data_IF_882499209856
#
_entry.id   IF_882499209856
#
_cell.length_a   1.000
_cell.length_b   1.000
_cell.length_c   1.000
_cell.angle_alpha   90.00
_cell.angle_beta   90.00
_cell.angle_gamma   90.00
#
_symmetry.space_group_name_H-M   'P 1'
#
loop_
_entity.id
_entity.type
_entity.pdbx_description
1 polymer ?
#
# COMPACT_ATOMS: atom_id res chain seq x y z
N UNK A 1 -23.13 -5.48 -13.48
CA UNK A 1 -23.68 -4.08 -12.25
C UNK A 1 -22.88 -4.43 -11.47
N UNK A 2 -21.48 -4.30 -10.80
CA UNK A 2 -20.70 -4.49 -9.41
C UNK A 2 -21.38 -4.06 -8.43
N UNK A 3 -21.88 -4.29 -7.95
CA UNK A 3 -22.28 -3.80 -6.52
C UNK A 3 -21.58 -2.95 -5.59
N UNK A 4 -21.39 -1.80 -6.13
CA UNK A 4 -20.55 -0.75 -5.21
C UNK A 4 -21.18 -0.83 -3.99
N UNK A 5 -20.49 -1.11 -2.94
CA UNK A 5 -20.35 -0.60 -1.87
C UNK A 5 -21.86 -1.43 -0.76
N UNK A 6 -21.86 -2.41 -0.29
CA UNK A 6 -22.67 -3.09 0.20
C UNK A 6 -23.30 -2.28 1.80
N UNK A 7 -23.82 -2.11 2.54
CA UNK A 7 -24.24 -1.86 3.88
C UNK A 7 -23.78 -2.50 4.58
N UNK A 8 -23.14 -3.62 4.97
CA UNK A 8 -22.45 -4.96 5.51
C UNK A 8 -21.13 -5.03 4.99
N UNK A 9 -20.96 -4.18 4.17
CA UNK A 9 -19.11 -3.90 3.95
C UNK A 9 -18.28 -3.24 5.33
N UNK A 10 -16.98 -3.81 5.11
CA UNK A 10 -15.67 -3.15 6.13
C UNK A 10 -15.41 -1.82 5.82
N UNK A 11 -15.69 -1.42 4.42
CA UNK A 11 -15.12 0.07 4.44
C UNK A 11 -16.25 0.73 3.73
N UNK A 12 -17.51 0.62 4.53
CA UNK A 12 -18.94 1.17 4.31
C UNK A 12 -19.11 2.34 3.62
N UNK A 13 -18.07 3.40 4.07
CA UNK A 13 -17.84 4.89 4.12
C UNK A 13 -17.07 5.26 3.20
N UNK A 14 -16.16 4.24 2.31
CA UNK A 14 -15.72 4.27 1.02
C UNK A 14 -16.43 5.04 0.05
N UNK A 15 -16.53 6.03 -0.95
CA UNK A 15 -16.82 6.45 -1.72
C UNK A 15 -16.24 7.28 -2.89
N UNK A 16 -16.70 7.00 -4.00
CA UNK A 16 -15.62 7.81 -4.97
C UNK A 16 -15.42 8.95 -5.06
N UNK A 17 -16.75 9.58 -4.74
CA UNK A 17 -17.08 11.14 -5.09
C UNK A 17 -15.72 12.13 -3.98
N UNK A 18 -15.60 11.14 -2.98
CA UNK A 18 -14.99 11.90 -1.59
C UNK A 18 -13.08 11.32 -1.84
N UNK A 19 -13.26 9.90 -1.94
CA UNK A 19 -11.98 9.11 -2.15
C UNK A 19 -10.96 9.11 -3.04
N UNK A 20 -11.03 9.00 -4.58
CA UNK A 20 -10.82 8.37 -5.58
C UNK A 20 -10.65 9.99 -5.92
N UNK A 21 -8.94 10.38 -6.25
CA UNK A 21 -8.08 10.91 -7.82
C UNK A 21 -7.29 10.44 -8.66
N UNK A 22 -7.10 11.16 -9.37
CA UNK A 22 -6.72 11.00 -10.72
C UNK A 22 -4.91 11.85 -10.62
N UNK A 23 -4.34 11.38 -10.71
CA UNK A 23 -2.64 12.28 -10.91
C UNK A 23 -1.62 11.57 -11.35
N UNK A 24 -1.89 12.16 -13.04
CA UNK A 24 -1.09 11.10 -14.21
C UNK A 24 -0.59 12.90 -15.00
N UNK A 25 0.59 12.22 -15.22
CA UNK A 25 1.20 13.32 -16.21
C UNK A 25 1.05 12.43 -17.31
N UNK A 26 0.31 13.07 -18.02
CA UNK A 26 0.24 12.55 -19.98
C UNK A 26 1.26 13.67 -20.66
N UNK A 27 2.10 14.35 -20.13
CA UNK A 27 3.00 15.22 -20.94
C UNK A 27 4.32 14.42 -21.40
N UNK A 28 4.46 13.29 -20.47
CA UNK A 28 5.21 12.27 -21.48
C UNK A 28 5.22 11.75 -22.45
N UNK A 29 3.39 11.48 -22.64
CA UNK A 29 3.12 11.25 -24.50
C UNK A 29 3.75 12.12 -25.40
N UNK A 30 3.77 13.25 -24.77
CA UNK A 30 4.41 14.19 -26.11
C UNK A 30 5.90 13.49 -26.64
N UNK A 31 6.68 12.97 -25.58
CA UNK A 31 8.28 12.48 -26.69
C UNK A 31 7.84 11.20 -27.37
N UNK A 32 6.66 10.73 -27.69
CA UNK A 32 6.69 9.75 -28.26
C UNK A 32 5.49 10.27 -29.42
N UNK A 33 5.19 11.74 -29.29
CA UNK A 33 5.11 12.02 -31.19
C UNK A 33 5.87 12.34 -32.21
N UNK A 34 5.11 11.40 -33.11
CA UNK A 34 5.63 11.97 -34.42
C UNK A 34 5.83 13.10 -35.24
N UNK A 35 6.87 12.93 -36.23
CA UNK A 35 6.92 14.58 -37.22
C UNK A 35 5.48 14.98 -37.02
N UNK A 36 4.56 14.20 -37.35
CA UNK A 36 3.09 14.89 -37.77
C UNK A 36 2.29 14.98 -36.70
N UNK A 37 2.62 14.66 -35.61
CA UNK A 37 1.83 15.35 -34.26
C UNK A 37 1.63 14.52 -33.93
N UNK A 38 1.28 12.79 -34.32
CA UNK A 38 0.36 11.83 -33.64
C UNK A 38 1.01 11.23 -32.57
N UNK A 39 0.58 10.38 -31.67
CA UNK A 39 1.65 9.87 -30.68
C UNK A 39 1.14 8.17 -31.14
N UNK A 40 2.45 7.69 -31.33
CA UNK A 40 3.22 6.83 -31.80
C UNK A 40 3.02 5.61 -30.64
N UNK A 41 2.12 4.92 -30.36
CA UNK A 41 1.31 4.37 -29.26
C UNK A 41 2.35 3.16 -28.98
N UNK A 42 2.55 2.18 -29.84
CA UNK A 42 3.37 1.05 -29.95
C UNK A 42 5.15 1.49 -29.10
N UNK A 43 5.55 2.67 -29.66
CA UNK A 43 6.93 3.35 -28.91
C UNK A 43 6.23 3.68 -27.26
N UNK A 44 5.30 4.40 -27.00
CA UNK A 44 4.76 4.20 -25.80
C UNK A 44 4.21 3.25 -24.88
N UNK A 45 3.39 2.00 -25.67
CA UNK A 45 3.39 1.14 -25.14
C UNK A 45 4.68 0.18 -24.78
N UNK A 46 5.86 -0.03 -24.84
CA UNK A 46 6.88 -0.71 -24.73
C UNK A 46 7.76 0.09 -23.45
N UNK A 47 7.19 1.06 -23.40
CA UNK A 47 7.98 1.91 -22.08
C UNK A 47 7.83 1.51 -21.00
N UNK A 48 9.21 1.51 -19.55
CA UNK A 48 8.65 1.16 -18.10
C UNK A 48 7.52 2.17 -17.32
N UNK A 49 6.56 1.85 -17.14
CA UNK A 49 5.49 2.62 -16.10
C UNK A 49 6.44 2.76 -14.87
N UNK A 50 6.80 4.22 -14.29
CA UNK A 50 7.22 4.00 -13.58
C UNK A 50 6.80 5.36 -12.51
N UNK A 51 6.90 5.43 -11.37
CA UNK A 51 6.84 6.95 -10.50
C UNK A 51 6.73 8.54 -10.99
N UNK A 52 7.98 8.67 -12.42
CA UNK A 52 7.85 9.56 -12.99
C UNK A 52 6.64 9.94 -13.58
N UNK A 53 5.77 9.37 -14.13
CA UNK A 53 4.36 9.80 -14.48
C UNK A 53 3.49 10.38 -13.32
N UNK A 54 3.90 10.27 -12.10
CA UNK A 54 2.99 10.32 -10.50
C UNK A 54 2.77 12.21 -10.43
N UNK A 55 2.31 13.04 -10.43
CA UNK A 55 1.75 14.04 -10.29
C UNK A 55 2.11 14.56 -8.62
N UNK A 56 1.48 13.37 -7.67
CA UNK A 56 0.82 13.42 -6.40
C UNK A 56 1.72 12.75 -5.43
N UNK A 57 3.34 12.60 -6.29
CA UNK A 57 4.34 12.34 -5.11
C UNK A 57 5.08 13.84 -4.65
N UNK A 58 5.29 13.91 -3.27
CA UNK A 58 5.93 14.74 -2.55
C UNK A 58 7.56 13.77 -2.64
N UNK A 59 8.37 14.54 -3.37
CA UNK A 59 9.41 13.80 -3.92
C UNK A 59 10.72 14.69 -2.28
N UNK A 60 10.17 15.47 -1.47
CA UNK A 60 10.91 15.54 -0.23
C UNK A 60 10.58 15.09 0.87
N UNK A 61 9.68 14.04 0.78
CA UNK A 61 9.45 13.38 1.08
C UNK A 61 8.98 11.52 1.55
N UNK A 62 9.37 11.56 2.36
CA UNK A 62 9.79 9.52 2.80
C UNK A 62 8.37 9.35 2.08
N UNK A 63 8.47 7.52 1.68
CA UNK A 63 7.19 6.86 1.22
C UNK A 63 7.22 6.39 2.74
N UNK A 64 5.52 6.16 2.74
CA UNK A 64 5.09 4.98 3.37
C UNK A 64 4.58 3.96 3.42
N UNK A 65 5.21 2.43 3.90
CA UNK A 65 4.58 1.41 3.20
C UNK A 65 4.53 0.43 4.17
N UNK A 66 3.35 -0.64 3.67
CA UNK A 66 2.89 -1.82 4.47
C UNK A 66 2.70 -2.52 3.89
N UNK A 67 2.92 -4.07 4.17
CA UNK A 67 2.51 -5.07 3.51
C UNK A 67 1.61 -6.16 4.26
N UNK A 68 1.14 -7.14 3.25
CA UNK A 68 -0.14 -8.23 3.88
C UNK A 68 0.64 -9.63 3.43
N UNK A 69 1.32 -10.49 3.87
CA UNK A 69 1.39 -11.50 3.66
C UNK A 69 1.28 -12.75 3.42
N UNK A 70 0.76 -13.04 2.48
CA UNK A 70 -0.07 -14.89 2.32
C UNK A 70 0.88 -15.75 1.37
N UNK A 71 0.46 -16.97 1.82
CA UNK A 71 0.69 -18.44 1.32
C UNK A 71 0.29 -17.59 -0.49
N UNK A 72 -0.60 -16.82 -0.72
CA UNK A 72 -1.49 -17.24 -2.23
C UNK A 72 -0.93 -15.77 -2.79
N UNK A 73 -0.65 -14.44 -2.30
CA UNK A 73 -0.67 -13.47 -2.79
C UNK A 73 -0.08 -12.67 -1.48
N UNK A 74 1.02 -11.76 -2.38
CA UNK A 74 2.04 -10.59 -1.41
C UNK A 74 1.61 -9.30 -1.43
N UNK A 75 0.85 -8.59 -0.74
CA UNK A 75 0.61 -7.00 -1.30
C UNK A 75 1.58 -5.91 -0.74
N UNK A 76 1.84 -4.97 -1.18
CA UNK A 76 2.44 -3.73 -0.68
C UNK A 76 1.95 -2.78 -1.01
N UNK A 77 1.47 -1.95 0.28
CA UNK A 77 0.98 -0.60 -0.10
C UNK A 77 1.53 0.91 0.00
N UNK A 78 1.67 1.23 -0.70
CA UNK A 78 2.37 3.22 -0.59
C UNK A 78 1.26 4.52 -0.61
N UNK A 79 1.69 5.08 0.16
CA UNK A 79 1.05 5.84 0.88
C UNK A 79 2.05 7.27 1.25
N UNK A 80 1.82 8.76 1.00
CA UNK A 80 2.47 9.74 2.20
C UNK A 80 0.91 10.65 2.28
N UNK A 81 1.43 10.95 3.86
CA UNK A 81 0.51 11.31 4.73
C UNK A 81 0.44 12.92 4.88
N UNK A 82 -0.09 13.71 4.64
CA UNK A 82 0.15 15.08 4.68
C UNK A 82 -1.00 15.36 5.68
N UNK A 83 -0.10 15.47 6.93
CA UNK A 83 -0.80 15.88 7.87
C UNK A 83 -1.27 17.30 8.49
N UNK A 84 -0.58 18.37 7.46
CA UNK A 84 -1.15 20.23 7.86
C UNK A 84 -2.44 19.81 7.01
N UNK A 85 -2.76 18.86 5.98
CA UNK A 85 -4.09 18.93 5.04
C UNK A 85 -5.21 17.65 6.06
N UNK A 86 -4.67 17.34 7.13
CA UNK A 86 -5.65 16.03 7.54
C UNK A 86 -5.65 14.75 6.30
N UNK A 87 -4.45 14.47 5.20
CA UNK A 87 -5.19 13.38 4.11
C UNK A 87 -3.93 12.43 4.98
N UNK A 88 -4.18 11.20 3.95
CA UNK A 88 -3.79 10.38 3.73
C UNK A 88 -3.66 10.05 2.37
N UNK A 89 -2.60 10.44 1.62
CA UNK A 89 -2.33 10.04 -0.07
C UNK A 89 -2.16 8.16 -0.08
N UNK A 90 -2.90 7.19 -0.79
CA UNK A 90 -2.65 5.99 -1.11
C UNK A 90 -2.53 6.12 -2.65
N UNK A 91 -0.55 6.17 -2.80
CA UNK A 91 0.08 6.35 -4.31
C UNK A 91 -0.27 5.53 -4.78
N UNK A 92 0.31 4.51 -4.88
CA UNK A 92 0.44 2.87 -5.52
C UNK A 92 0.35 1.61 -4.56
N UNK A 93 -0.13 1.04 -5.38
CA UNK A 93 -0.24 -0.82 -4.66
C UNK A 93 -0.05 -1.75 -5.36
N UNK A 94 1.06 -2.41 -4.94
CA UNK A 94 1.52 -3.79 -5.95
C UNK A 94 1.30 -5.16 -5.27
N UNK A 95 1.17 -6.28 -6.00
CA UNK A 95 0.93 -7.59 -5.79
C UNK A 95 1.29 -8.79 -6.29
N UNK A 96 1.81 -9.47 -5.82
CA UNK A 96 2.34 -10.76 -6.32
C UNK A 96 1.90 -12.35 -5.70
N UNK A 97 0.93 -13.31 -7.06
CA UNK A 97 0.43 -14.37 -6.66
C UNK A 97 1.27 -15.43 -6.85
N UNK A 98 1.41 -16.03 -5.36
CA UNK A 98 2.36 -17.30 -5.45
C UNK A 98 2.90 -18.10 -6.64
N UNK A 99 4.30 -18.76 -6.46
CA UNK A 99 5.06 -19.42 -5.28
C UNK A 99 6.16 -19.36 -4.73
N UNK A 100 6.50 -18.13 -4.66
CA UNK A 100 6.72 -17.23 -3.04
C UNK A 100 7.68 -15.91 -3.61
N UNK A 101 7.13 -14.82 -3.24
CA UNK A 101 7.41 -13.38 -4.03
C UNK A 101 7.58 -12.19 -2.98
N UNK A 102 7.98 -12.18 -2.11
CA UNK A 102 8.02 -11.54 -1.22
C UNK A 102 9.05 -10.52 -1.46
N UNK A 103 10.60 -10.83 -2.55
CA UNK A 103 11.67 -10.53 -2.98
C UNK A 103 10.66 -9.77 -4.01
N UNK A 104 9.47 -10.21 -5.24
CA UNK A 104 9.38 -9.85 -6.22
C UNK A 104 8.80 -8.28 -6.12
N UNK A 105 7.46 -8.52 -4.88
CA UNK A 105 6.45 -7.37 -4.62
C UNK A 105 7.63 -6.30 -4.39
N UNK A 106 8.80 -6.57 -3.43
CA UNK A 106 9.66 -5.19 -3.41
C UNK A 106 10.42 -4.74 -4.67
N UNK A 107 10.78 -5.95 -5.39
CA UNK A 107 11.40 -5.49 -6.41
C UNK A 107 10.37 -4.50 -7.05
N UNK A 108 9.26 -5.28 -7.60
CA UNK A 108 8.28 -4.09 -8.59
C UNK A 108 8.15 -2.67 -7.66
N UNK A 109 8.30 -2.70 -6.38
CA UNK A 109 8.18 -1.35 -5.78
C UNK A 109 9.68 -0.28 -6.01
N UNK A 110 11.01 -1.49 -5.68
CA UNK A 110 12.19 -0.78 -5.68
C UNK A 110 12.25 -0.11 -7.92
N UNK A 111 11.81 -1.08 -8.35
CA UNK A 111 11.92 -0.73 -9.96
C UNK A 111 10.99 0.34 -10.28
N UNK A 112 9.68 0.64 -9.53
CA UNK A 112 8.30 1.87 -10.06
C UNK A 112 9.08 2.90 -9.54
N UNK A 113 10.03 3.16 -8.15
CA UNK A 113 10.53 4.10 -7.57
C UNK A 113 11.96 4.45 -7.94
N UNK A 114 12.62 4.11 -8.58
CA UNK A 114 13.91 4.07 -8.49
C UNK A 114 14.12 5.12 -9.61
N UNK A 115 13.51 6.35 -9.76
CA UNK A 115 13.25 7.63 -10.12
C UNK A 115 13.54 8.57 -9.57
N UNK A 116 13.34 8.23 -7.96
CA UNK A 116 13.09 9.25 -7.20
C UNK A 116 14.58 9.72 -6.45
N UNK A 117 14.24 10.98 -5.90
CA UNK A 117 15.78 11.70 -5.06
C UNK A 117 15.66 10.96 -4.02
N UNK A 118 14.92 10.87 -3.32
CA UNK A 118 14.63 10.67 -1.81
C UNK A 118 14.35 9.16 -1.98
N UNK A 119 15.27 8.69 -1.55
CA UNK A 119 15.13 6.59 -1.52
C UNK A 119 15.10 6.68 0.28
N UNK A 120 14.38 7.89 0.95
CA UNK A 120 13.50 6.98 2.80
C UNK A 120 12.34 6.52 2.28
N UNK A 121 12.77 5.66 3.33
CA UNK A 121 11.19 4.60 3.16
C UNK A 121 10.84 4.10 4.86
N UNK A 122 9.66 4.15 5.14
CA UNK A 122 8.70 4.20 6.12
C UNK A 122 7.89 2.70 6.03
N UNK A 123 8.82 1.67 6.47
CA UNK A 123 7.56 1.08 6.37
C UNK A 123 7.46 -0.05 7.14
N UNK A 124 5.49 0.46 8.07
CA UNK A 124 5.17 -0.13 9.13
C UNK A 124 4.64 -1.72 8.74
N UNK A 125 5.06 -2.05 10.45
CA UNK A 125 4.90 -3.67 10.37
C UNK A 125 4.43 -4.01 11.76
N UNK A 126 3.68 -5.14 11.94
CA UNK A 126 3.04 -5.55 13.14
C UNK A 126 3.22 -7.01 13.62
N UNK A 127 3.36 -7.63 14.72
CA UNK A 127 3.78 -8.72 15.27
C UNK A 127 3.85 -9.94 13.73
N UNK A 128 3.31 -10.12 13.24
CA UNK A 128 2.85 -10.83 12.21
C UNK A 128 4.06 -10.99 11.53
N UNK A 129 4.84 -9.80 11.17
CA UNK A 129 5.88 -9.89 10.38
C UNK A 129 7.50 -10.37 11.42
N UNK A 130 6.93 -10.37 12.17
CA UNK A 130 8.57 -11.30 13.06
C UNK A 130 8.75 -12.93 13.19
N UNK A 131 7.52 -13.22 12.55
CA UNK A 131 7.97 -14.73 12.25
C UNK A 131 8.68 -14.99 10.74
N UNK A 132 9.60 -15.92 10.89
CA UNK A 132 10.01 -16.43 9.66
C UNK A 132 9.56 -17.57 8.71
N UNK A 133 10.02 -18.01 7.92
CA UNK A 133 9.36 -19.14 7.22
C UNK A 133 10.06 -20.45 7.83
N UNK A 134 9.30 -21.01 8.21
CA UNK A 134 9.62 -22.92 9.03
C UNK A 134 9.94 -23.73 7.55
N UNK A 135 11.77 -23.56 8.13
CA UNK A 135 12.55 -24.88 7.48
C UNK A 135 13.36 -23.48 6.12
N UNK A 136 14.67 -24.31 6.63
CA UNK A 136 16.12 -23.53 6.37
C UNK A 136 16.13 -21.90 6.10
N UNK A 137 15.55 -20.53 6.31
CA UNK A 137 15.92 -19.94 6.18
C UNK A 137 14.82 -19.00 7.38
N UNK A 138 15.53 -18.85 9.00
CA UNK A 138 14.71 -18.30 9.45
C UNK A 138 14.75 -16.55 9.91
N UNK A 139 15.07 -16.11 8.94
CA UNK A 139 14.94 -14.85 8.49
C UNK A 139 13.34 -14.24 8.68
N UNK A 140 13.12 -13.41 9.12
CA UNK A 140 11.53 -12.45 9.65
C UNK A 140 11.48 -12.02 8.54
N UNK A 141 10.02 -11.66 7.87
CA UNK A 141 9.38 -11.39 6.85
C UNK A 141 10.24 -9.77 6.95
N UNK A 142 9.99 -8.84 7.67
CA UNK A 142 10.42 -7.57 7.95
C UNK A 142 11.60 -7.39 7.79
N UNK A 143 12.80 -8.36 7.98
CA UNK A 143 14.12 -8.42 8.19
C UNK A 143 14.43 -8.45 6.28
N UNK A 144 13.50 -9.57 5.52
CA UNK A 144 13.91 -9.93 4.20
C UNK A 144 13.36 -8.62 3.62
N UNK A 145 12.30 -7.77 3.82
CA UNK A 145 11.99 -6.66 3.41
C UNK A 145 12.99 -5.65 3.32
N UNK A 146 13.35 -5.29 4.45
CA UNK A 146 14.66 -4.53 4.49
C UNK A 146 15.65 -4.97 4.03
N UNK A 147 16.16 -5.87 4.02
CA UNK A 147 17.25 -6.30 3.00
C UNK A 147 17.27 -6.06 1.83
N UNK A 148 15.62 -6.72 0.71
CA UNK A 148 15.88 -6.56 -0.25
C UNK A 148 15.81 -4.98 -0.39
N UNK A 149 14.98 -4.05 -0.14
CA UNK A 149 15.07 -2.65 -0.53
C UNK A 149 16.15 -1.99 -0.21
N UNK A 150 16.76 -2.22 0.80
CA UNK A 150 18.03 -1.77 1.20
C UNK A 150 18.71 -1.85 -0.11
N UNK A 151 18.90 -3.35 -0.77
CA UNK A 151 19.93 -3.59 -1.92
C UNK A 151 19.30 -3.05 -3.20
N UNK A 152 18.20 -2.71 -3.29
CA UNK A 152 17.89 -2.07 -4.29
C UNK A 152 18.13 -0.25 -3.78
N UNK A 153 18.57 0.26 -3.07
CA UNK A 153 19.32 1.47 -2.99
C UNK A 153 18.27 2.27 -2.35
N UNK A 154 17.22 1.79 -1.40
CA UNK A 154 16.17 2.58 -0.47
C UNK A 154 16.85 2.72 1.42
N UNK A 155 16.65 3.28 1.64
CA UNK A 155 17.02 3.64 3.24
C UNK A 155 15.65 3.01 4.28
N UNK A 156 15.45 1.95 4.79
CA UNK A 156 14.10 1.66 4.95
C UNK A 156 14.01 1.43 6.88
N UNK A 157 13.66 2.57 7.01
CA UNK A 157 13.15 2.59 8.28
C UNK A 157 12.14 1.79 9.26
N UNK A 158 12.35 0.73 9.36
CA UNK A 158 11.49 -0.68 9.50
C UNK A 158 11.16 0.05 11.02
N UNK A 159 9.58 0.41 11.04
CA UNK A 159 9.00 1.09 12.20
C UNK A 159 7.84 -0.19 12.88
N UNK A 160 8.16 -0.94 13.78
CA UNK A 160 7.81 -1.90 14.71
C UNK A 160 6.08 -1.59 15.05
N UNK A 161 4.66 -1.57 14.96
CA UNK A 161 3.66 -1.01 15.26
C UNK A 161 2.93 -1.76 16.79
N UNK A 162 3.67 -2.83 17.32
CA UNK A 162 2.97 -3.62 18.32
C UNK A 162 2.24 -4.77 17.79
N UNK A 163 1.04 -5.09 18.87
CA UNK A 163 0.52 -6.19 18.22
C UNK A 163 -0.49 -5.93 17.31
N UNK A 164 -1.41 -6.37 16.47
CA UNK A 164 -2.78 -6.95 15.13
C UNK A 164 -3.88 -6.02 16.43
N UNK A 165 -4.51 -4.65 15.71
CA UNK A 165 -5.50 -3.93 16.12
C UNK A 165 -6.56 -4.78 16.04
N UNK A 166 -7.58 -4.87 16.87
CA UNK A 166 -8.56 -5.53 17.01
C UNK A 166 -9.33 -4.93 16.32
N UNK A 167 -10.05 -6.20 15.66
CA UNK A 167 -10.92 -5.64 14.26
C UNK A 167 -11.57 -4.75 14.24
N UNK A 168 -12.72 -4.16 15.60
CA UNK A 168 -13.55 -3.55 15.73
C UNK A 168 -12.77 -2.16 15.76
N UNK A 169 -11.69 -1.64 16.64
CA UNK A 169 -11.07 -1.01 16.93
C UNK A 169 -10.38 -0.40 15.45
N UNK A 170 -10.07 -1.57 14.69
CA UNK A 170 -9.49 -1.46 13.26
C UNK A 170 -10.67 -0.48 12.35
N UNK A 171 -12.05 -1.17 12.43
CA UNK A 171 -12.52 -0.44 11.53
C UNK A 171 -12.97 0.24 12.03
N UNK A 172 -13.55 1.01 13.18
CA UNK A 172 -14.00 1.94 14.15
C UNK A 172 -12.82 3.40 13.51
N UNK A 173 -11.65 2.99 13.55
CA UNK A 173 -10.69 4.56 13.02
C UNK A 173 -10.58 4.81 11.62
N UNK A 174 -10.78 3.50 10.73
CA UNK A 174 -10.84 3.64 9.74
C UNK A 174 -12.41 4.57 8.92
N UNK A 175 -13.23 3.53 9.87
CA UNK A 175 -14.67 4.26 9.51
C UNK A 175 -14.56 6.22 10.10
N UNK A 176 -13.97 6.15 10.85
CA UNK A 176 -14.01 7.33 11.34
C UNK A 176 -13.37 8.47 10.15
N UNK A 177 -12.26 7.98 9.95
CA UNK A 177 -11.41 8.91 8.61
C UNK A 177 -12.00 8.24 7.29
N UNK A 178 -12.78 7.75 6.72
CA UNK A 178 -13.48 7.64 5.86
C UNK A 178 -14.71 9.05 6.26
N UNK A 179 -14.87 8.99 7.18
CA UNK A 179 -16.03 10.17 7.19
C UNK A 179 -15.91 11.60 7.67
N UNK A 180 -14.30 11.26 7.43
CA UNK A 180 -13.56 12.45 8.34
C UNK A 180 -14.00 13.16 9.48
N UNK A 181 -15.18 12.34 10.47
CA UNK A 181 -14.57 12.27 11.66
C UNK A 181 -13.44 12.39 12.73
N UNK A 182 -12.33 11.71 12.46
CA UNK A 182 -10.99 11.66 12.95
C UNK A 182 -10.46 10.95 12.47
N UNK A 183 -8.88 11.18 12.52
CA UNK A 183 -7.76 10.54 11.87
C UNK A 183 -7.71 11.56 10.37
N UNK A 184 -6.21 11.14 9.68
CA UNK A 184 -6.10 11.02 8.30
C UNK A 184 -7.51 10.56 7.60
N UNK A 185 -7.77 11.48 6.77
CA UNK A 185 -8.80 11.36 5.43
C UNK A 185 -8.10 11.13 4.09
N UNK A 186 -8.59 9.45 4.15
CA UNK A 186 -8.25 8.56 3.04
C UNK A 186 -8.54 9.10 1.43
N UNK A 187 -7.22 9.12 0.65
CA UNK A 187 -7.25 9.29 -0.73
C UNK A 187 -6.72 8.25 -1.36
N UNK A 188 -6.98 8.59 -1.92
CA UNK A 188 -6.38 7.10 -3.67
C UNK A 188 -6.18 7.56 -4.64
N UNK A 189 -5.29 7.68 -5.27
CA UNK A 189 -4.91 7.62 -6.64
C UNK A 189 -5.50 7.07 -7.13
N UNK A 190 -6.52 6.46 -8.10
CA UNK A 190 -7.58 5.40 -8.64
C UNK A 190 -6.89 4.47 -9.98
N UNK A 191 -5.93 5.35 -10.44
CA UNK A 191 -5.06 4.46 -11.62
C UNK A 191 -3.94 3.53 -11.01
N UNK A 192 -3.82 3.96 -10.25
CA UNK A 192 -2.51 3.28 -9.44
C UNK A 192 -2.96 1.98 -8.58
N UNK A 193 -4.13 2.05 -8.32
CA UNK A 193 -4.61 1.42 -6.72
C UNK A 193 -6.37 0.90 -7.51
N UNK A 194 -6.59 0.79 -8.59
CA UNK A 194 -8.09 0.07 -9.08
C UNK A 194 -8.12 -1.20 -8.38
N UNK A 195 -7.30 -2.03 -8.36
CA UNK A 195 -7.27 -4.00 -7.91
C UNK A 195 -7.28 -3.29 -6.20
N UNK A 196 -6.85 -2.72 -5.46
CA UNK A 196 -7.41 -2.45 -3.87
C UNK A 196 -8.20 -1.78 -4.19
N UNK A 197 -9.07 -0.98 -4.64
CA UNK A 197 -10.33 -0.42 -4.30
C UNK A 197 -10.90 -1.37 -4.53
N UNK A 198 -10.66 -1.90 -5.60
CA UNK A 198 -12.30 -3.13 -5.82
C UNK A 198 -12.29 -3.91 -4.84
N UNK A 199 -11.07 -4.48 -4.53
CA UNK A 199 -10.89 -5.42 -3.13
C UNK A 199 -11.63 -4.71 -1.83
N UNK A 200 -11.32 -3.47 -2.35
CA UNK A 200 -11.96 -2.91 -0.55
C UNK A 200 -13.39 -2.74 -0.75
N UNK A 201 -13.83 -2.20 -1.95
CA UNK A 201 -15.56 -1.95 -1.79
C UNK A 201 -16.12 -3.38 -1.90
N UNK A 202 -15.29 -4.88 -2.02
CA UNK A 202 -16.20 -6.04 -2.31
C UNK A 202 -15.82 -6.67 -0.88
N UNK A 203 -15.35 -5.81 0.46
CA UNK A 203 -15.20 -6.64 1.54
C UNK A 203 -16.03 -6.71 2.31
N UNK A 204 -16.66 -7.79 2.21
CA UNK A 204 -17.77 -8.07 3.44
C UNK A 204 -17.08 -8.23 4.96
N UNK A 205 -18.14 -8.29 5.61
CA UNK A 205 -18.00 -8.50 7.50
C UNK A 205 -18.92 -9.78 7.67
N UNK A 206 -18.40 -9.95 8.55
CA UNK A 206 -18.52 -11.54 9.03
C UNK A 206 -18.60 -11.45 10.58
N UNK A 207 -19.46 -12.34 11.33
CA UNK A 207 -19.41 -12.68 12.65
C UNK A 207 -18.60 -14.17 13.03
N UNK A 208 -17.70 -14.22 13.53
CA UNK A 208 -17.22 -15.26 13.83
C UNK A 208 -17.21 -16.00 15.55
N UNK A 209 -16.39 -17.04 15.56
CA UNK A 209 -16.77 -17.38 17.39
C UNK A 209 -15.61 -16.37 18.25
N UNK A 210 -14.40 -15.65 17.51
CA UNK A 210 -13.47 -15.00 17.40
C UNK A 210 -13.71 -13.36 17.36
N UNK A 211 -15.20 -13.00 16.77
CA UNK A 211 -15.99 -11.78 17.04
C UNK A 211 -16.28 -11.19 15.49
N UNK A 212 -16.61 -10.03 15.42
CA UNK A 212 -17.13 -9.44 14.48
C UNK A 212 -15.83 -8.73 13.67
N UNK A 213 -15.81 -9.26 12.18
CA UNK A 213 -14.54 -8.47 11.37
C UNK A 213 -14.67 -9.00 10.06
N UNK A 214 -13.73 -8.74 8.59
CA UNK A 214 -13.68 -9.04 7.61
C UNK A 214 -13.96 -10.13 7.11
N UNK A 215 -14.69 -10.86 6.18
CA UNK A 215 -15.20 -11.98 6.24
C UNK A 215 -13.70 -12.66 5.30
N UNK A 216 -12.78 -13.42 6.18
CA UNK A 216 -11.89 -13.92 5.67
C UNK A 216 -12.16 -15.57 4.88
N UNK A 217 -13.38 -15.98 4.90
CA UNK A 217 -13.90 -17.46 3.92
C UNK A 217 -12.93 -18.07 2.78
N UNK A 218 -13.27 -16.64 2.26
CA UNK A 218 -12.53 -16.85 0.82
C UNK A 218 -10.49 -17.10 0.69
N UNK A 219 -9.84 -16.68 1.66
CA UNK A 219 -8.73 -16.46 1.80
C UNK A 219 -7.33 -17.66 1.49
N UNK A 220 -8.50 -19.05 1.86
CA UNK A 220 -7.76 -20.43 1.52
C UNK A 220 -8.09 -21.17 0.47
N UNK A 221 -9.24 -20.54 -0.50
CA UNK A 221 -9.59 -21.22 -1.44
C UNK A 221 -8.64 -20.82 -2.91
N UNK A 222 -8.78 -21.54 -3.71
CA UNK A 222 -8.19 -21.74 -4.95
C UNK A 222 -8.29 -20.08 -5.41
N UNK A 223 -7.01 -19.86 -6.44
CA UNK A 223 -7.36 -18.63 -7.27
C UNK A 223 -8.18 -19.48 -8.41
N UNK A 224 -8.98 -18.37 -8.67
CA UNK A 224 -9.95 -18.16 -10.34
C UNK A 224 -9.78 -17.16 -10.94
N UNK A 225 -10.23 -16.79 -11.84
CA UNK A 225 -10.93 -16.29 -12.77
C UNK A 225 -12.19 -15.25 -12.29
N UNK A 226 -12.71 -16.17 -11.50
CA UNK A 226 -14.33 -15.70 -11.08
C UNK A 226 -14.09 -15.57 -9.24
N UNK A 227 -13.05 -15.27 -8.98
CA UNK A 227 -12.43 -15.51 -7.33
C UNK A 227 -11.02 -14.89 -7.08
N UNK A 228 -10.64 -13.76 -8.10
CA UNK A 228 -9.16 -13.83 -7.91
C UNK A 228 -8.91 -13.57 -6.76
N UNK A 229 -7.43 -14.00 -6.07
CA UNK A 229 -6.98 -13.47 -4.68
C UNK A 229 -6.74 -12.66 -4.41
N UNK A 230 -6.34 -11.40 -5.70
CA UNK A 230 -6.03 -9.94 -5.30
C UNK A 230 -7.16 -9.51 -5.26
N UNK A 231 -8.21 -9.55 -5.46
CA UNK A 231 -9.56 -9.25 -5.10
C UNK A 231 -10.61 -9.26 -3.73
N UNK A 232 -9.80 -10.11 -2.43
CA UNK A 232 -9.75 -10.65 -1.54
C UNK A 232 -9.49 -9.54 -0.48
N UNK A 233 -9.41 -10.04 0.65
CA UNK A 233 -9.03 -9.24 1.99
C UNK A 233 -7.63 -8.88 2.22
N UNK A 234 -6.25 -9.04 1.32
CA UNK A 234 -5.30 -8.88 1.63
C UNK A 234 -4.39 -7.49 1.57
N UNK A 235 -5.01 -7.43 0.69
CA UNK A 235 -4.55 -5.84 -0.36
C UNK A 235 -5.07 -4.66 1.02
N UNK A 236 -6.78 -4.87 1.10
CA UNK A 236 -7.20 -4.10 2.23
C UNK A 236 -6.10 -4.33 3.84
N UNK A 237 -5.90 -5.59 3.58
CA UNK A 237 -5.69 -5.61 5.43
C UNK A 237 -3.48 -4.76 4.87
N UNK A 238 -3.14 -4.84 4.00
CA UNK A 238 -1.80 -4.01 4.14
C UNK A 238 -2.16 -2.43 3.51
N UNK A 239 -3.39 -2.13 3.50
CA UNK A 239 -3.42 -1.24 3.41
C UNK A 239 -4.32 -0.33 4.85
N UNK A 240 -4.80 -0.80 5.95
CA UNK A 240 -5.24 -1.00 7.05
C UNK A 240 -3.99 -0.70 7.98
N UNK A 241 -3.43 -1.08 7.72
CA UNK A 241 -1.67 -1.20 8.42
C UNK A 241 -1.13 -0.05 8.26
N UNK A 242 -1.01 0.34 6.95
CA UNK A 242 0.20 1.28 6.60
C UNK A 242 -1.19 2.98 7.13
N UNK A 243 -2.77 2.66 7.29
CA UNK A 243 -3.25 3.71 7.44
C UNK A 243 -3.06 3.60 9.22
N UNK A 244 -2.81 2.60 9.81
CA UNK A 244 -3.03 2.33 11.42
C UNK A 244 -1.40 3.23 11.38
N UNK A 245 -0.35 3.04 10.90
CA UNK A 245 0.92 3.23 11.06
C UNK A 245 1.01 4.78 10.79
N UNK A 246 0.55 5.46 9.73
CA UNK A 246 0.61 6.68 9.26
C UNK A 246 -0.11 7.47 10.40
N UNK A 247 -1.29 7.08 11.32
CA UNK A 247 -2.22 7.99 12.16
C UNK A 247 -1.43 7.90 13.60
N UNK A 248 -0.96 7.00 13.87
CA UNK A 248 -0.51 6.07 14.86
C UNK A 248 1.18 7.02 15.90
N UNK A 249 1.81 6.84 13.77
CA UNK A 249 3.39 6.85 14.36
C UNK A 249 3.33 8.04 13.42
N UNK A 250 3.55 9.10 13.46
CA UNK A 250 3.93 10.46 13.09
C UNK A 250 5.11 10.18 11.56
N UNK A 251 5.22 10.30 10.77
CA UNK A 251 6.37 9.80 9.53
C UNK A 251 7.21 11.33 10.40
N UNK A 252 6.89 12.60 10.38
CA UNK A 252 7.97 14.02 11.38
C UNK A 252 8.72 13.14 12.29
N UNK A 253 8.49 12.28 13.33
CA UNK A 253 8.41 12.06 14.66
C UNK A 253 9.44 10.69 14.39
N UNK A 254 8.79 9.86 13.27
CA UNK A 254 9.87 8.60 12.70
C UNK A 254 10.96 9.21 12.20
N UNK A 255 10.95 9.77 11.37
CA UNK A 255 12.25 10.49 10.76
C UNK A 255 13.53 11.67 11.16
N UNK A 256 12.69 12.55 11.93
CA UNK A 256 13.27 13.34 13.04
C UNK A 256 14.10 12.35 13.97
N UNK A 257 13.61 11.32 14.62
CA UNK A 257 14.41 10.48 15.57
C UNK A 257 15.63 9.95 14.69
N UNK A 258 15.50 9.64 13.70
CA UNK A 258 17.00 8.87 13.27
C UNK A 258 18.05 10.39 12.61
N UNK A 259 17.37 10.93 12.15
CA UNK A 259 18.13 12.09 11.79
C UNK A 259 19.20 12.69 13.14
N UNK A 260 18.44 13.27 14.07
CA UNK A 260 19.14 13.03 15.19
C UNK A 260 19.92 12.15 15.91
N UNK A 261 19.86 10.62 15.47
CA UNK A 261 20.68 9.45 16.41
C UNK A 261 21.84 9.30 15.32
N UNK A 262 21.88 9.77 14.32
CA UNK A 262 23.08 9.98 13.27
C UNK A 262 24.06 11.01 13.29
N UNK A 263 23.59 12.00 14.25
CA UNK A 263 24.21 12.99 14.41
C UNK A 263 25.11 13.15 15.73
N UNK A 264 24.46 12.41 16.97
CA UNK A 264 24.84 12.22 18.15
C UNK A 264 26.13 11.03 18.18
N UNK A 265 26.39 10.49 17.03
CA UNK A 265 27.28 9.57 16.46
C UNK A 265 28.89 9.82 16.33
N UNK A 266 29.32 11.55 15.57
CA UNK A 266 30.23 11.55 15.11
C UNK A 266 30.76 12.41 16.37
#
# INVERSE_FOLDING_TARGET
MIIKNTAGGFYAALADTLHFYTAYDNSFLNQFRSDYGDIDWKRAAEQTYDCTQDTDINIDRPLCIAFDTNINVNWLVVGQPNYAQNLMKTLNSFFVKSPRMLTEVCNNFADYYDPLPDKNVIFYYDHTFLQGKSGTNSEAFYETIVRVLSSRGFYVTAKYIGQAMKHHEKHKLIDDGLKGFKGLFPSFNQPNNEILIQGMEQTMTSVTSRGWGKNKSGEKLEDTPLDPVELRTDGGDAWDTLYIGCNNFRVDDVYSSIHLSSNFGK
#
